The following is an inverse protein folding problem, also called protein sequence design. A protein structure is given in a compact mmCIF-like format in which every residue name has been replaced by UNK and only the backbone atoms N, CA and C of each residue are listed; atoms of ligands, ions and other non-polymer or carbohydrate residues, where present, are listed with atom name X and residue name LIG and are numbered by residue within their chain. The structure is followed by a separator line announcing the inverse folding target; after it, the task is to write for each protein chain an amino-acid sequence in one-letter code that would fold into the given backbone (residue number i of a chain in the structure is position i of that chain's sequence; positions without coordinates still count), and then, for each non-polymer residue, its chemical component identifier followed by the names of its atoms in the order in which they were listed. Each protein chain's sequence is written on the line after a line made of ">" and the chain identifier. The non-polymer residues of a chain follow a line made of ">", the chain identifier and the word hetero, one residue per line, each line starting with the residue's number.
data_IF_490001900928
#
_entry.id   IF_490001900928
#
_cell.length_a   1.000
_cell.length_b   1.000
_cell.length_c   1.000
_cell.angle_alpha   90.00
_cell.angle_beta   90.00
_cell.angle_gamma   90.00
#
_symmetry.space_group_name_H-M   'P 1'
#
loop_
_entity.id
_entity.type
_entity.pdbx_description
1 polymer ?
#
# COMPACT_ATOMS: atom_id res chain seq x y z
N UNK A 1 24.62 -7.66 4.14
CA UNK A 1 25.21 -8.41 2.34
C UNK A 1 24.34 -6.81 1.99
N UNK A 2 24.44 -6.91 0.72
CA UNK A 2 23.74 -5.99 -0.36
C UNK A 2 21.96 -6.06 -0.39
N UNK A 3 21.51 -5.34 0.03
CA UNK A 3 19.91 -5.51 -0.22
C UNK A 3 19.34 -5.92 -1.75
N UNK A 4 18.44 -6.26 -2.01
CA UNK A 4 18.37 -7.41 -3.56
C UNK A 4 17.77 -6.72 -4.74
N UNK A 5 17.62 -5.24 -4.69
CA UNK A 5 17.47 -4.55 -5.56
C UNK A 5 18.56 -3.29 -5.76
N UNK A 6 19.83 -3.73 -5.02
CA UNK A 6 20.83 -3.01 -4.64
C UNK A 6 21.21 -2.76 -6.24
N UNK A 7 21.77 -2.02 -6.76
CA UNK A 7 22.48 -1.47 -8.30
C UNK A 7 21.11 -0.60 -9.30
N UNK A 8 19.83 -1.28 -9.10
CA UNK A 8 18.79 -1.16 -9.61
C UNK A 8 17.97 0.44 -9.38
N UNK A 9 18.03 1.37 -10.78
CA UNK A 9 17.86 2.34 -10.94
C UNK A 9 16.01 2.42 -11.34
N UNK A 10 15.89 2.97 -10.51
CA UNK A 10 13.80 3.53 -10.74
C UNK A 10 13.57 4.81 -11.33
N UNK A 11 13.06 5.39 -12.27
CA UNK A 11 12.90 6.75 -13.03
C UNK A 11 11.35 6.58 -11.95
N UNK A 12 11.16 7.08 -11.18
CA UNK A 12 9.34 7.49 -10.47
C UNK A 12 9.20 9.34 -11.61
N UNK A 13 8.00 8.57 -12.06
CA UNK A 13 7.36 10.21 -12.79
C UNK A 13 6.06 9.90 -12.18
N UNK A 14 5.62 8.97 -10.64
CA UNK A 14 4.51 8.97 -10.67
C UNK A 14 3.94 10.37 -9.75
N UNK A 15 2.46 10.21 -9.26
CA UNK A 15 2.31 11.44 -8.18
C UNK A 15 1.37 10.94 -7.57
N UNK A 16 1.35 11.63 -6.18
CA UNK A 16 0.35 11.31 -5.07
C UNK A 16 0.21 9.86 -4.50
N UNK A 17 -0.06 8.92 -4.61
CA UNK A 17 -0.50 7.72 -3.61
C UNK A 17 0.02 6.34 -4.37
N UNK A 18 -0.46 6.05 -5.79
CA UNK A 18 0.00 4.51 -5.74
C UNK A 18 1.37 4.14 -6.74
N UNK A 19 1.45 4.91 -7.28
CA UNK A 19 2.96 5.19 -7.83
C UNK A 19 3.70 5.02 -6.71
N UNK A 20 3.72 6.43 -6.45
CA UNK A 20 4.70 6.68 -5.12
C UNK A 20 4.88 5.86 -4.31
N UNK A 21 4.05 4.56 -4.06
CA UNK A 21 3.74 3.91 -2.41
C UNK A 21 4.64 2.57 -3.36
N UNK A 22 4.59 2.30 -5.02
CA UNK A 22 5.11 1.42 -5.68
C UNK A 22 6.50 1.61 -5.73
N UNK A 23 6.75 2.72 -5.58
CA UNK A 23 8.59 3.04 -5.89
C UNK A 23 9.21 2.95 -4.44
N UNK A 24 8.63 3.54 -3.41
CA UNK A 24 8.84 2.99 -2.13
C UNK A 24 8.86 2.31 -1.62
N UNK A 25 8.53 0.66 -2.11
CA UNK A 25 8.44 -0.70 -1.62
C UNK A 25 9.44 -0.69 -2.45
N UNK A 26 10.24 -0.26 -3.74
CA UNK A 26 11.55 -0.71 -4.48
C UNK A 26 13.04 -0.07 -3.68
N UNK A 27 12.70 1.05 -2.95
CA UNK A 27 13.65 1.85 -2.13
C UNK A 27 13.53 0.90 -0.46
N UNK A 28 13.05 0.25 0.06
CA UNK A 28 12.95 -0.37 0.89
C UNK A 28 13.59 -1.82 0.71
N UNK A 29 13.73 -1.98 -1.11
CA UNK A 29 14.18 -3.24 -1.37
C UNK A 29 15.72 -3.09 -1.52
N UNK A 30 16.09 -1.58 -1.74
CA UNK A 30 17.32 -1.27 -2.09
C UNK A 30 17.50 -0.35 -3.92
N UNK A 31 16.63 -0.24 -3.67
CA UNK A 31 16.72 0.62 -5.25
C UNK A 31 17.24 2.08 -4.91
N UNK A 32 17.91 2.79 -5.76
CA UNK A 32 17.82 4.39 -6.37
C UNK A 32 16.98 4.33 -7.02
N UNK A 33 15.70 5.56 -6.17
CA UNK A 33 14.54 5.39 -7.22
C UNK A 33 14.72 7.21 -7.39
N UNK A 34 14.51 7.75 -8.27
CA UNK A 34 14.74 9.11 -9.02
C UNK A 34 13.39 9.19 -9.29
N UNK A 35 13.27 10.06 -8.47
CA UNK A 35 11.77 10.93 -8.97
C UNK A 35 12.18 12.37 -9.44
N UNK A 36 10.97 11.84 -10.78
CA UNK A 36 10.94 13.24 -11.60
C UNK A 36 9.38 13.80 -11.19
N UNK A 37 10.04 15.56 -11.24
CA UNK A 37 8.92 16.47 -10.51
C UNK A 37 8.92 17.35 -11.85
N UNK A 38 7.61 18.01 -11.85
CA UNK A 38 7.41 19.07 -12.49
C UNK A 38 7.82 20.09 -11.30
N UNK A 39 9.09 21.04 -12.43
CA UNK A 39 9.97 21.99 -11.47
C UNK A 39 9.40 23.25 -10.36
N UNK A 40 7.60 23.66 -11.09
CA UNK A 40 7.43 24.59 -10.31
C UNK A 40 6.15 23.63 -8.92
N UNK A 41 5.83 23.07 -9.41
CA UNK A 41 4.74 22.49 -8.91
C UNK A 41 5.16 21.10 -8.02
N UNK A 42 5.96 20.45 -8.46
CA UNK A 42 6.06 18.88 -7.57
C UNK A 42 5.15 18.00 -8.10
N UNK A 43 5.20 17.15 -7.10
CA UNK A 43 4.33 16.09 -6.71
C UNK A 43 3.12 16.83 -5.79
N UNK A 44 1.56 16.80 -6.51
CA UNK A 44 0.62 17.25 -5.54
C UNK A 44 0.55 16.44 -3.91
N UNK A 45 1.34 15.42 -3.80
CA UNK A 45 1.46 15.21 -2.47
C UNK A 45 1.94 15.84 -1.51
N UNK A 46 2.84 16.64 -1.97
CA UNK A 46 3.93 18.14 -1.21
C UNK A 46 3.28 18.98 -0.43
N UNK A 47 1.76 19.07 -1.22
CA UNK A 47 0.83 19.98 -0.23
C UNK A 47 -0.47 18.87 0.17
N UNK A 48 -0.12 17.91 0.59
CA UNK A 48 -1.35 17.44 1.20
C UNK A 48 -0.40 16.45 2.68
N UNK A 49 -1.43 16.66 3.60
CA UNK A 49 -1.04 16.39 4.54
C UNK A 49 -1.73 17.22 5.88
N UNK A 50 -2.17 16.68 7.15
CA UNK A 50 -2.77 17.14 8.46
C UNK A 50 -1.93 18.71 9.14
N UNK A 51 -0.69 18.52 8.26
CA UNK A 51 0.16 20.33 8.79
C UNK A 51 0.49 21.02 7.43
N UNK A 52 -0.24 21.58 8.11
CA UNK A 52 -0.58 23.64 7.18
C UNK A 52 0.78 24.01 6.55
N UNK A 53 1.56 23.93 7.55
CA UNK A 53 3.06 24.42 7.23
C UNK A 53 3.81 23.90 6.71
N UNK A 54 4.23 22.33 7.21
CA UNK A 54 4.36 21.53 5.95
C UNK A 54 4.05 21.50 4.87
N UNK A 55 2.72 21.91 4.38
CA UNK A 55 2.29 21.61 2.95
C UNK A 55 2.81 22.87 2.30
N UNK A 56 2.70 24.18 3.26
CA UNK A 56 3.03 25.38 2.30
C UNK A 56 4.84 25.09 1.87
N UNK A 57 5.27 24.48 2.80
CA UNK A 57 6.80 24.23 2.46
C UNK A 57 6.93 23.20 1.70
N UNK A 58 6.29 22.70 0.61
CA UNK A 58 6.46 21.75 -0.30
C UNK A 58 6.30 20.12 0.55
N UNK A 59 6.79 20.09 1.87
CA UNK A 59 7.43 19.06 2.44
C UNK A 59 5.81 18.22 3.02
N UNK A 60 4.88 18.31 2.74
CA UNK A 60 3.56 17.68 3.09
C UNK A 60 3.51 16.34 3.73
N UNK A 61 2.55 16.27 4.64
CA UNK A 61 3.16 14.42 5.64
C UNK A 61 2.58 13.51 4.71
N UNK A 62 1.68 13.49 3.80
CA UNK A 62 1.70 12.11 2.64
C UNK A 62 2.98 12.16 1.72
N UNK A 63 3.14 13.31 1.23
CA UNK A 63 4.45 13.08 0.24
C UNK A 63 5.60 12.12 1.24
N UNK A 64 6.02 13.10 2.96
CA UNK A 64 6.92 12.19 3.39
C UNK A 64 6.70 10.45 3.69
N UNK A 65 5.68 10.45 3.41
CA UNK A 65 4.95 8.94 4.03
C UNK A 65 4.99 7.96 3.13
N UNK A 66 5.80 8.23 1.77
CA UNK A 66 5.97 7.21 0.33
C UNK A 66 7.37 8.00 -0.25
N UNK A 67 7.74 9.08 0.05
CA UNK A 67 9.08 9.39 -0.54
C UNK A 67 10.33 9.58 -0.09
N UNK A 68 10.45 8.76 1.38
CA UNK A 68 11.39 8.91 1.91
C UNK A 68 12.57 8.01 1.53
N UNK A 69 13.99 8.55 1.28
CA UNK A 69 15.06 7.78 0.75
C UNK A 69 15.08 8.11 -1.25
N UNK A 70 14.01 8.40 -1.43
CA UNK A 70 14.09 9.01 -3.05
C UNK A 70 15.20 10.20 -3.30
N UNK A 71 15.37 10.33 -4.76
CA UNK A 71 16.27 11.27 -5.09
C UNK A 71 15.40 12.37 -6.11
N UNK A 72 14.74 13.71 -5.44
CA UNK A 72 13.67 14.47 -6.04
C UNK A 72 14.73 15.31 -7.83
N UNK A 73 13.99 15.23 -8.93
CA UNK A 73 14.26 15.91 -10.00
C UNK A 73 13.77 16.54 -10.52
N UNK A 74 13.91 17.58 -10.55
CA UNK A 74 12.27 18.57 -11.70
C UNK A 74 12.93 18.59 -13.40
N UNK A 75 11.74 18.18 -13.60
CA UNK A 75 11.95 18.56 -15.51
C UNK A 75 10.76 18.43 -16.10
N UNK A 76 10.67 19.42 -16.66
CA UNK A 76 9.45 19.82 -17.39
C UNK A 76 9.38 19.07 -18.66
N UNK A 77 8.53 17.90 -18.42
CA UNK A 77 8.64 16.81 -19.56
C UNK A 77 7.75 17.20 -20.73
N UNK A 78 7.26 18.23 -20.83
CA UNK A 78 6.52 19.19 -22.33
C UNK A 78 8.01 19.83 -22.87
N UNK A 79 8.70 20.22 -22.19
CA UNK A 79 9.97 20.87 -23.06
C UNK A 79 10.56 19.90 -24.00
N UNK A 80 11.24 19.85 -24.88
CA UNK A 80 11.56 19.32 -26.10
C UNK A 80 13.16 19.11 -25.30
N UNK A 81 13.84 19.86 -24.89
CA UNK A 81 14.90 19.63 -23.47
C UNK A 81 14.58 18.55 -22.52
N UNK A 82 13.63 18.95 -21.78
CA UNK A 82 13.26 18.01 -20.94
C UNK A 82 12.89 16.52 -21.26
N UNK A 83 12.42 16.18 -22.20
CA UNK A 83 12.33 15.35 -22.90
C UNK A 83 13.38 14.49 -22.92
N UNK A 84 14.76 15.07 -23.33
CA UNK A 84 16.03 14.50 -24.21
C UNK A 84 16.77 13.94 -22.61
N UNK A 85 16.57 14.98 -21.78
CA UNK A 85 16.48 14.57 -20.41
C UNK A 85 16.71 13.95 -19.87
N UNK A 86 15.04 13.27 -19.95
CA UNK A 86 14.10 11.83 -19.25
C UNK A 86 14.86 10.73 -20.15
N UNK A 87 15.43 10.81 -21.31
CA UNK A 87 15.43 9.65 -22.21
C UNK A 87 17.07 9.39 -22.11
N UNK A 88 17.66 10.32 -22.01
CA UNK A 88 19.20 9.88 -21.03
C UNK A 88 18.99 9.43 -19.87
N UNK A 89 18.24 9.65 -18.65
CA UNK A 89 18.24 8.70 -17.82
C UNK A 89 17.72 8.02 -17.37
N UNK A 90 16.21 7.21 -18.56
CA UNK A 90 16.12 5.98 -19.31
C UNK A 90 16.84 5.18 -19.94
N UNK A 91 18.13 5.91 -20.59
CA UNK A 91 18.85 4.69 -20.56
C UNK A 91 19.83 4.24 -19.89
N UNK A 92 19.68 4.78 -18.72
CA UNK A 92 20.86 4.25 -17.85
C UNK A 92 19.80 3.35 -16.56
N UNK A 93 19.08 3.38 -16.82
CA UNK A 93 17.39 2.66 -15.73
C UNK A 93 17.06 1.78 -16.01
N UNK A 94 16.63 0.72 -15.11
CA UNK A 94 16.56 -0.78 -15.22
C UNK A 94 14.91 -0.40 -14.78
N UNK A 95 14.39 0.50 -14.26
CA UNK A 95 12.67 0.69 -14.29
C UNK A 95 12.55 2.20 -14.63
N UNK A 96 10.96 2.04 -15.29
CA UNK A 96 10.10 3.39 -15.31
C UNK A 96 8.89 3.17 -14.87
N UNK A 97 8.73 4.40 -14.05
CA UNK A 97 7.00 3.68 -13.41
C UNK A 97 6.49 4.76 -13.52
N UNK A 98 5.04 5.14 -14.17
CA UNK A 98 3.98 5.92 -14.17
C UNK A 98 2.60 5.79 -13.59
N UNK A 99 2.02 6.56 -13.51
CA UNK A 99 0.95 6.53 -13.19
C UNK A 99 -0.46 7.77 -13.57
N UNK A 100 -0.31 8.47 -14.99
CA UNK A 100 -0.76 9.33 -15.58
C UNK A 100 -2.66 8.78 -16.32
N UNK A 101 -3.04 9.11 -16.62
CA UNK A 101 -3.96 8.74 -17.75
C UNK A 101 -3.44 7.87 -18.68
N UNK A 102 -4.05 6.96 -19.23
CA UNK A 102 -3.43 6.36 -20.69
C UNK A 102 -3.30 7.50 -21.47
N UNK A 103 -2.79 7.48 -22.70
CA UNK A 103 -2.00 7.82 -23.47
C UNK A 103 -1.15 9.00 -23.30
N UNK A 104 -1.21 9.80 -21.87
CA UNK A 104 -0.56 10.99 -21.41
C UNK A 104 1.38 10.44 -22.12
N UNK A 105 2.10 9.87 -21.41
CA UNK A 105 3.25 9.01 -21.80
C UNK A 105 3.19 9.11 -23.60
N UNK A 106 2.30 8.63 -23.96
CA UNK A 106 2.20 8.39 -25.49
C UNK A 106 2.46 10.15 -26.31
N UNK A 107 1.40 10.60 -25.85
CA UNK A 107 1.82 11.93 -26.21
C UNK A 107 2.66 12.91 -25.94
N UNK A 108 3.66 12.55 -25.16
CA UNK A 108 5.06 13.14 -24.19
C UNK A 108 6.28 12.74 -25.22
N UNK A 109 5.67 11.39 -26.24
CA UNK A 109 7.01 10.69 -26.94
C UNK A 109 8.12 9.84 -25.94
N UNK A 110 7.05 9.81 -24.81
CA UNK A 110 8.21 8.48 -23.40
C UNK A 110 7.69 7.39 -23.13
N UNK A 111 6.41 7.03 -23.86
CA UNK A 111 6.11 5.59 -23.48
C UNK A 111 7.03 4.12 -24.03
N UNK A 112 6.49 3.34 -23.83
CA UNK A 112 7.30 2.16 -23.69
C UNK A 112 7.63 2.09 -25.07
N UNK A 113 6.85 1.97 -26.35
CA UNK A 113 7.59 2.02 -27.68
C UNK A 113 9.09 2.38 -27.32
N UNK A 114 8.89 4.16 -27.15
CA UNK A 114 9.82 5.00 -27.45
C UNK A 114 11.09 4.76 -26.70
N UNK A 115 10.73 4.23 -25.56
CA UNK A 115 12.00 3.71 -24.47
C UNK A 115 12.35 2.57 -24.71
N UNK A 116 12.08 1.75 -25.16
CA UNK A 116 12.30 0.25 -24.99
C UNK A 116 13.20 0.73 -26.40
N UNK A 117 13.34 1.65 -27.33
CA UNK A 117 14.24 1.47 -28.32
C UNK A 117 15.85 2.36 -27.88
N UNK A 118 15.82 3.29 -26.49
CA UNK A 118 16.97 2.93 -25.98
C UNK A 118 17.20 2.47 -25.08
N UNK A 119 16.68 2.04 -24.36
CA UNK A 119 16.92 0.80 -23.63
C UNK A 119 15.76 -0.83 -23.55
N UNK A 120 16.32 -1.40 -24.19
CA UNK A 120 15.66 -2.50 -24.71
C UNK A 120 15.16 -3.84 -23.34
N UNK A 121 16.20 -3.54 -21.89
CA UNK A 121 16.10 -3.84 -21.30
C UNK A 121 15.24 -3.49 -20.26
N UNK A 122 14.53 -2.05 -20.10
CA UNK A 122 13.63 -1.42 -19.70
C UNK A 122 12.15 -1.91 -19.05
N UNK A 123 12.35 -1.86 -18.07
CA UNK A 123 10.53 -2.35 -17.23
C UNK A 123 9.81 -1.16 -17.21
N UNK A 124 9.06 -1.09 -17.93
CA UNK A 124 7.66 0.17 -17.79
C UNK A 124 6.99 -0.75 -17.41
N UNK A 125 6.31 -0.16 -16.39
CA UNK A 125 5.42 0.06 -15.44
C UNK A 125 4.31 0.93 -15.28
N UNK A 126 3.07 0.97 -16.09
CA UNK A 126 1.99 2.09 -16.03
C UNK A 126 0.78 1.47 -15.06
N UNK A 127 0.20 2.80 -14.00
CA UNK A 127 -0.43 1.99 -12.76
C UNK A 127 -1.74 3.00 -13.32
N UNK A 128 -2.90 2.57 -13.43
CA UNK A 128 -4.59 3.15 -13.61
C UNK A 128 -5.16 2.93 -13.36
N UNK A 129 -6.80 3.88 -13.16
CA UNK A 129 -7.59 3.11 -12.51
C UNK A 129 -8.04 1.85 -12.87
N UNK A 130 -8.30 1.71 -13.86
CA UNK A 130 -8.91 0.96 -15.14
C UNK A 130 -8.08 0.21 -15.73
N UNK A 131 -6.80 0.32 -15.76
CA UNK A 131 -5.61 -0.57 -16.70
C UNK A 131 -5.65 0.92 -18.23
N UNK A 132 -4.74 0.10 -18.88
CA UNK A 132 -4.76 0.96 -20.28
C UNK A 132 -5.74 0.65 -21.25
N UNK A 133 -6.29 -0.36 -21.19
CA UNK A 133 -7.09 -1.03 -22.45
C UNK A 133 -8.65 -1.10 -21.65
N UNK A 134 -9.99 -1.43 -22.53
CA UNK A 134 -11.38 -1.74 -21.64
C UNK A 134 -11.82 -0.55 -22.06
N UNK A 135 -13.26 -0.67 -21.83
CA UNK A 135 -14.30 0.47 -21.81
C UNK A 135 -14.30 1.67 -20.99
N UNK A 136 -13.30 1.58 -19.13
CA UNK A 136 -13.26 2.49 -18.48
C UNK A 136 -11.87 2.97 -18.80
N UNK A 137 -11.04 2.73 -19.27
CA UNK A 137 -9.42 2.84 -19.33
C UNK A 137 -9.10 4.27 -19.41
N UNK A 138 -9.88 5.58 -20.35
CA UNK A 138 -10.39 6.71 -20.29
C UNK A 138 -10.70 7.06 -18.96
N UNK A 139 -11.59 6.44 -17.92
CA UNK A 139 -11.79 7.08 -17.21
C UNK A 139 -10.99 7.94 -15.78
N UNK A 140 -12.07 9.42 -15.89
CA UNK A 140 -10.84 9.73 -14.51
C UNK A 140 -10.75 8.34 -12.86
N UNK A 141 -9.47 8.52 -12.35
CA UNK A 141 -10.12 7.56 -11.04
C UNK A 141 -9.02 8.28 -9.85
N UNK A 142 -9.24 7.90 -8.96
CA UNK A 142 -8.81 8.23 -7.65
C UNK A 142 -9.15 6.98 -6.73
N UNK A 143 -8.63 6.83 -5.71
CA UNK A 143 -8.81 5.49 -5.32
C UNK A 143 -10.20 5.50 -4.29
N UNK A 144 -11.03 6.50 -4.03
CA UNK A 144 -12.12 6.65 -3.40
C UNK A 144 -13.29 6.08 -4.82
N UNK A 145 -12.99 6.29 -5.98
CA UNK A 145 -13.47 5.80 -7.09
C UNK A 145 -13.50 4.85 -6.98
N UNK A 146 -12.20 4.27 -7.19
CA UNK A 146 -12.18 2.71 -7.69
C UNK A 146 -12.82 1.89 -6.25
N UNK A 147 -13.23 2.56 -4.87
CA UNK A 147 -13.45 1.18 -3.93
C UNK A 147 -14.94 1.54 -4.09
N UNK A 148 -15.42 2.37 -4.65
CA UNK A 148 -16.50 2.18 -4.97
C UNK A 148 -16.66 1.42 -5.67
N UNK A 149 -16.60 1.12 -7.07
CA UNK A 149 -16.45 0.39 -8.37
C UNK A 149 -15.87 -0.78 -8.44
N UNK A 150 -15.13 -0.89 -7.44
CA UNK A 150 -14.54 -2.47 -6.82
C UNK A 150 -15.54 -3.64 -6.23
N UNK A 151 -17.03 -2.98 -5.59
CA UNK A 151 -17.36 -3.92 -4.66
C UNK A 151 -17.03 -3.68 -3.25
N UNK A 152 -15.23 -3.10 -2.94
CA UNK A 152 -15.48 -3.13 -1.90
C UNK A 152 -15.99 -2.15 -0.73
N UNK A 153 -16.55 -1.55 -1.00
CA UNK A 153 -17.53 -0.49 -0.33
C UNK A 153 -18.98 -1.43 -0.26
N UNK A 154 -18.95 -2.09 -0.86
CA UNK A 154 -20.36 -2.76 -0.58
C UNK A 154 -20.30 -3.93 0.47
N UNK A 155 -18.78 -4.70 0.54
CA UNK A 155 -18.71 -5.29 1.83
C UNK A 155 -18.47 -5.11 3.09
N UNK A 156 -17.75 -3.67 2.54
CA UNK A 156 -17.19 -3.23 4.21
C UNK A 156 -18.59 -2.27 5.17
N UNK A 157 -18.34 -2.56 6.28
CA UNK A 157 -19.94 -2.05 7.06
C UNK A 157 -20.53 -3.62 7.43
N UNK A 158 -21.96 -2.88 8.31
CA UNK A 158 -22.83 -4.66 8.16
C UNK A 158 -23.79 -3.56 7.11
N UNK A 159 -25.25 -4.65 7.47
CA UNK A 159 -26.27 -4.12 6.96
C UNK A 159 -27.18 -3.08 7.50
N UNK A 160 -26.59 -2.77 8.23
CA UNK A 160 -27.05 -0.70 8.21
C UNK A 160 -26.39 0.16 8.09
N UNK A 161 -25.21 -0.07 7.80
CA UNK A 161 -23.77 1.37 7.52
C UNK A 161 -23.12 0.54 5.73
N UNK A 162 -23.35 -0.25 5.45
CA UNK A 162 -23.03 -0.46 4.33
C UNK A 162 -23.50 0.11 3.28
N UNK A 163 -22.81 0.60 1.86
CA UNK A 163 -21.59 0.83 1.74
C UNK A 163 -20.95 1.70 2.52
N UNK A 164 -19.96 1.19 3.01
CA UNK A 164 -18.93 2.35 3.44
C UNK A 164 -17.54 1.79 3.20
N UNK A 165 -16.56 3.18 2.97
CA UNK A 165 -15.59 3.51 2.55
C UNK A 165 -14.20 2.59 3.48
N UNK A 166 -13.36 1.63 2.99
CA UNK A 166 -12.00 1.81 3.55
C UNK A 166 -11.62 3.11 4.08
N UNK A 167 -10.93 2.83 5.44
CA UNK A 167 -10.38 3.85 6.71
C UNK A 167 -9.03 4.62 6.13
N UNK A 168 -8.36 3.68 4.79
CA UNK A 168 -7.48 4.53 4.10
C UNK A 168 -7.73 3.89 2.66
N UNK A 169 -6.82 4.13 1.92
CA UNK A 169 -6.98 4.57 0.36
C UNK A 169 -6.31 2.84 -0.15
N UNK A 170 -6.90 1.93 -0.06
CA UNK A 170 -6.66 0.77 -0.05
C UNK A 170 -6.45 0.77 -1.92
N UNK A 171 -6.88 1.26 -2.37
CA UNK A 171 -7.43 0.48 -4.07
C UNK A 171 -5.75 1.17 -4.19
N UNK A 172 -5.19 2.76 -4.22
CA UNK A 172 -3.70 2.60 -4.36
C UNK A 172 -2.97 1.90 -3.42
N UNK A 173 -2.67 1.50 -2.76
CA UNK A 173 -1.91 0.08 -1.94
C UNK A 173 -2.22 -1.15 -2.85
N UNK A 174 -2.91 -1.49 -3.09
CA UNK A 174 -3.29 -2.42 -3.61
C UNK A 174 -2.54 -2.52 -4.68
N UNK A 175 -2.98 -1.26 -5.56
CA UNK A 175 -2.50 -0.97 -6.89
C UNK A 175 -0.95 -1.07 -7.10
N UNK A 176 -0.16 -0.39 -6.02
CA UNK A 176 0.90 -0.10 -5.67
C UNK A 176 2.12 -1.24 -5.63
N UNK A 177 1.46 -2.11 -4.56
CA UNK A 177 2.15 -3.34 -4.52
C UNK A 177 1.97 -4.46 -5.45
N UNK A 178 0.77 -4.74 -5.85
CA UNK A 178 1.12 -5.34 -7.33
C UNK A 178 1.67 -5.01 -8.57
N UNK A 179 1.96 -3.56 -8.25
CA UNK A 179 3.25 -2.96 -9.25
C UNK A 179 4.35 -3.28 -8.92
N UNK A 180 4.86 -3.05 -7.48
CA UNK A 180 6.00 -3.56 -7.01
C UNK A 180 6.51 -5.27 -7.27
N UNK A 181 5.62 -6.06 -7.20
CA UNK A 181 5.57 -7.81 -7.03
C UNK A 181 5.86 -7.61 -8.76
N UNK A 182 5.28 -7.47 -9.66
CA UNK A 182 5.48 -7.26 -10.65
C UNK A 182 7.09 -6.65 -11.56
N UNK A 183 6.95 -5.81 -10.85
CA UNK A 183 8.27 -5.09 -11.63
C UNK A 183 9.76 -5.98 -10.99
N UNK A 184 9.88 -6.58 -9.88
CA UNK A 184 10.62 -7.34 -9.32
C UNK A 184 10.37 -8.96 -10.51
N UNK A 185 9.47 -9.39 -10.42
CA UNK A 185 9.68 -10.38 -11.06
C UNK A 185 9.85 -10.44 -12.72
N UNK A 186 9.19 -8.94 -13.04
CA UNK A 186 9.87 -8.30 -14.57
C UNK A 186 11.36 -8.09 -14.60
N UNK A 187 11.99 -7.90 -13.35
CA UNK A 187 13.74 -7.30 -13.33
C UNK A 187 14.07 -8.85 -13.38
N UNK A 188 13.84 -9.91 -12.65
CA UNK A 188 14.47 -11.10 -12.68
C UNK A 188 14.41 -11.89 -14.19
N UNK A 189 13.08 -11.51 -15.04
CA UNK A 189 12.98 -11.89 -16.40
C UNK A 189 14.35 -11.37 -17.37
N UNK A 190 14.14 -9.94 -16.94
CA UNK A 190 15.05 -8.99 -18.12
C UNK A 190 16.38 -9.82 -17.62
N UNK A 191 16.71 -9.79 -16.52
CA UNK A 191 18.19 -10.30 -16.42
C UNK A 191 18.09 -11.41 -17.02
N UNK A 192 17.68 -12.70 -16.66
CA UNK A 192 17.76 -13.74 -17.62
C UNK A 192 17.31 -13.68 -19.32
N UNK A 193 16.63 -12.50 -19.93
CA UNK A 193 16.41 -13.06 -21.48
C UNK A 193 17.11 -11.29 -21.73
N UNK A 194 17.90 -10.58 -21.12
CA UNK A 194 18.18 -9.44 -21.92
C UNK A 194 17.03 -8.53 -22.18
N UNK A 195 16.00 -8.63 -22.06
CA UNK A 195 14.66 -8.28 -22.67
C UNK A 195 14.09 -7.59 -21.71
N UNK A 196 13.40 -6.19 -21.43
CA UNK A 196 12.63 -5.66 -20.54
C UNK A 196 11.21 -5.94 -21.19
N UNK A 197 10.12 -5.31 -20.11
CA UNK A 197 8.59 -5.79 -21.18
C UNK A 197 7.75 -4.24 -20.24
N UNK A 198 6.39 -4.12 -20.84
CA UNK A 198 5.83 -3.14 -20.15
C UNK A 198 4.61 -3.90 -19.25
N UNK A 199 4.71 -3.19 -18.45
CA UNK A 199 3.63 -4.04 -16.95
C UNK A 199 2.35 -2.77 -17.35
N UNK A 200 1.13 -3.17 -17.65
CA UNK A 200 -0.24 -2.90 -17.32
C UNK A 200 -0.76 -2.87 -15.64
N UNK A 201 -1.02 -2.09 -14.82
CA UNK A 201 -1.27 -2.52 -13.57
C UNK A 201 -2.54 -1.65 -13.33
N UNK A 202 -3.61 -2.35 -13.35
CA UNK A 202 -5.07 -1.74 -12.85
C UNK A 202 -5.64 -1.76 -11.15
N UNK A 203 -5.80 -0.28 -11.09
CA UNK A 203 -5.89 -0.46 -9.36
C UNK A 203 -7.32 -1.09 -9.09
N UNK A 204 -8.33 -1.21 -10.54
CA UNK A 204 -9.72 -1.84 -9.92
C UNK A 204 -9.23 -3.52 -9.96
N UNK A 205 -8.90 -4.07 -10.89
CA UNK A 205 -7.82 -5.72 -10.56
C UNK A 205 -7.69 -5.86 -10.08
N UNK A 206 -6.43 -4.83 -9.26
CA UNK A 206 -5.71 -5.21 -7.99
C UNK A 206 -6.79 -5.38 -6.84
N UNK A 207 -7.71 -4.66 -6.32
CA UNK A 207 -8.30 -4.52 -5.67
C UNK A 207 -9.13 -5.88 -5.76
N UNK A 208 -9.94 -6.25 -6.73
CA UNK A 208 -10.71 -7.36 -6.90
C UNK A 208 -10.02 -8.80 -6.53
N UNK A 209 -8.68 -8.69 -6.92
CA UNK A 209 -7.36 -9.53 -6.81
C UNK A 209 -7.48 -10.03 -5.10
N UNK A 210 -7.12 -8.65 -4.66
CA UNK A 210 -6.80 -8.82 -3.14
C UNK A 210 -8.47 -9.09 -2.33
N UNK A 211 -9.63 -9.12 -2.58
CA UNK A 211 -10.85 -9.58 -1.95
C UNK A 211 -11.00 -11.28 -2.20
N UNK A 212 -9.95 -11.47 -3.00
CA UNK A 212 -9.79 -13.05 -2.81
C UNK A 212 -10.98 -14.10 -2.58
N UNK A 213 -10.99 -14.27 -1.24
CA UNK A 213 -12.42 -15.51 -0.88
C UNK A 213 -13.78 -15.14 -1.67
N UNK A 214 -14.36 -13.51 -1.32
CA UNK A 214 -15.61 -12.75 -1.47
C UNK A 214 -15.69 -12.58 -3.27
N UNK A 215 -14.30 -12.64 -4.08
CA UNK A 215 -15.09 -12.94 -5.34
C UNK A 215 -14.68 -14.70 -5.79
N UNK A 216 -13.92 -15.20 -5.13
CA UNK A 216 -14.25 -16.48 -5.57
C UNK A 216 -15.79 -17.14 -5.17
N UNK A 217 -16.13 -16.71 -4.09
CA UNK A 217 -17.52 -17.34 -3.63
C UNK A 217 -18.40 -17.20 -4.77
N UNK A 218 -18.29 -15.45 -4.87
CA UNK A 218 -19.46 -15.56 -6.07
C UNK A 218 -19.21 -16.37 -7.83
N UNK A 219 -18.03 -16.19 -7.70
CA UNK A 219 -17.36 -16.97 -9.37
C UNK A 219 -18.05 -18.23 -9.29
N UNK A 220 -17.70 -19.13 -8.31
CA UNK A 220 -17.65 -20.59 -8.08
C UNK A 220 -18.96 -21.13 -7.46
N UNK A 221 -19.70 -20.26 -6.77
CA UNK A 221 -20.94 -21.04 -5.61
C UNK A 221 -21.91 -19.63 -6.11
N UNK A 222 -21.78 -18.89 -6.87
CA UNK A 222 -23.28 -18.09 -7.22
C UNK A 222 -23.74 -16.89 -6.07
N UNK A 223 -22.95 -17.05 -4.79
CA UNK A 223 -23.11 -16.17 -3.64
C UNK A 223 -22.35 -14.82 -3.09
N UNK A 224 -23.72 -14.03 -3.82
CA UNK A 224 -23.72 -12.69 -3.26
C UNK A 224 -22.92 -12.32 -2.55
N UNK A 225 -22.09 -11.47 -2.53
CA UNK A 225 -21.00 -11.04 -1.00
C UNK A 225 -21.91 -9.55 -0.07
N UNK A 226 -22.06 -10.21 1.29
CA UNK A 226 -23.27 -9.44 2.04
C UNK A 226 -21.87 -8.89 2.90
N UNK A 227 -22.86 -7.36 3.46
CA UNK A 227 -21.67 -6.69 4.33
C UNK A 227 -21.77 -7.59 5.71
N UNK A 228 -20.52 -7.62 6.35
CA UNK A 228 -21.23 -8.55 7.68
C UNK A 228 -20.67 -7.67 9.05
N UNK A 229 -20.35 -6.33 8.97
CA UNK A 229 -19.67 -5.70 10.06
C UNK A 229 -18.37 -6.50 10.36
N UNK A 230 -18.18 -6.60 11.79
CA UNK A 230 -17.15 -7.38 12.46
C UNK A 230 -16.99 -9.13 12.45
N UNK A 231 -18.44 -9.25 11.79
CA UNK A 231 -18.53 -11.09 11.54
C UNK A 231 -17.36 -11.83 10.69
N UNK A 232 -16.94 -12.72 10.81
CA UNK A 232 -16.19 -14.21 10.09
C UNK A 232 -17.10 -14.86 9.60
N UNK A 233 -16.86 -14.54 7.96
CA UNK A 233 -18.00 -15.74 7.04
C UNK A 233 -17.99 -16.87 7.28
N UNK A 234 -16.64 -17.61 7.99
CA UNK A 234 -16.18 -18.86 7.44
C UNK A 234 -16.34 -19.50 8.69
N UNK A 235 -16.23 -19.22 10.23
CA UNK A 235 -16.79 -19.79 11.29
C UNK A 235 -17.69 -18.85 12.25
N UNK A 236 -17.72 -19.15 13.55
CA UNK A 236 -18.39 -18.70 14.46
C UNK A 236 -18.22 -19.49 15.73
N UNK A 237 -17.88 -18.70 16.93
CA UNK A 237 -17.74 -17.16 16.66
C UNK A 237 -16.87 -16.88 16.75
N UNK A 238 -16.42 -15.57 16.03
CA UNK A 238 -15.37 -14.81 15.04
C UNK A 238 -15.88 -14.00 14.49
N UNK A 239 -15.21 -12.67 15.41
CA UNK A 239 -15.66 -11.22 14.81
C UNK A 239 -15.23 -10.42 16.14
N UNK A 240 -15.75 -9.13 16.66
CA UNK A 240 -15.27 -8.58 17.73
C UNK A 240 -16.55 -8.06 18.58
N UNK A 241 -16.14 -8.59 19.47
CA UNK A 241 -16.88 -8.43 20.94
C UNK A 241 -17.04 -7.46 21.65
N UNK A 242 -17.94 -7.26 22.36
CA UNK A 242 -17.76 -5.64 23.40
C UNK A 242 -17.61 -6.22 24.79
N UNK A 243 -16.72 -5.42 25.42
CA UNK A 243 -16.28 -5.74 27.03
C UNK A 243 -16.07 -5.13 27.69
N UNK A 244 -15.59 -4.42 29.09
CA UNK A 244 -16.57 -3.58 29.90
C UNK A 244 -15.71 -2.46 29.39
N UNK A 245 -14.54 -2.12 29.06
CA UNK A 245 -13.76 -1.12 28.02
C UNK A 245 -13.26 -1.06 26.92
N UNK A 246 -14.36 -1.56 25.82
CA UNK A 246 -14.05 -1.54 24.48
C UNK A 246 -14.19 -2.88 23.59
N UNK A 247 -13.25 -2.72 22.45
CA UNK A 247 -13.81 -4.26 21.71
C UNK A 247 -12.41 -4.87 21.91
N UNK A 248 -12.92 -6.04 21.58
CA UNK A 248 -11.93 -7.98 21.83
C UNK A 248 -12.75 -8.51 20.69
N UNK A 249 -11.44 -8.86 19.37
CA UNK A 249 -11.44 -10.06 18.78
C UNK A 249 -11.39 -10.72 19.21
N UNK A 250 -12.11 -12.11 18.56
CA UNK A 250 -12.17 -13.55 18.94
C UNK A 250 -12.25 -14.12 17.70
N UNK A 251 -11.43 -15.24 17.57
CA UNK A 251 -11.41 -16.35 16.18
C UNK A 251 -11.03 -17.47 16.75
N UNK A 252 -12.64 -18.37 17.27
CA UNK A 252 -12.81 -19.48 17.83
C UNK A 252 -12.96 -20.95 16.41
N UNK A 253 -12.03 -20.91 15.43
CA UNK A 253 -12.36 -21.30 14.35
C UNK A 253 -12.18 -22.51 13.95
N UNK A 254 -12.17 -23.09 15.38
CA UNK A 254 -11.94 -24.64 15.56
C UNK A 254 -12.67 -25.33 17.02
N UNK A 255 -13.09 -26.23 16.45
CA UNK A 255 -14.09 -26.91 17.81
C UNK A 255 -12.95 -26.67 19.19
N UNK A 256 -11.99 -27.24 19.12
CA UNK A 256 -11.11 -27.16 20.15
C UNK A 256 -10.80 -25.69 20.54
N UNK A 257 -10.63 -25.03 19.86
CA UNK A 257 -11.17 -23.31 20.25
C UNK A 257 -12.32 -22.98 20.90
N UNK A 258 -13.08 -23.51 20.11
CA UNK A 258 -14.83 -23.21 21.02
C UNK A 258 -14.66 -23.92 21.92
N UNK A 259 -14.50 -24.61 22.36
CA UNK A 259 -14.35 -25.72 23.74
C UNK A 259 -13.51 -25.17 25.07
N UNK A 260 -12.79 -24.28 24.54
CA UNK A 260 -11.67 -23.81 25.52
C UNK A 260 -12.29 -22.29 25.60
N UNK A 261 -12.79 -21.58 24.66
CA UNK A 261 -13.18 -20.59 24.77
C UNK A 261 -14.45 -20.56 26.13
N UNK A 262 -15.28 -21.79 25.81
CA UNK A 262 -16.43 -22.23 27.09
C UNK A 262 -16.05 -21.87 27.85
N UNK A 263 -14.97 -22.41 27.76
CA UNK A 263 -14.58 -22.92 29.26
C UNK A 263 -13.80 -21.47 29.87
N UNK A 264 -12.96 -20.54 29.15
CA UNK A 264 -12.81 -19.12 29.60
C UNK A 264 -13.67 -18.25 30.04
N UNK A 265 -14.68 -18.40 29.24
CA UNK A 265 -15.91 -17.21 30.11
C UNK A 265 -16.43 -18.14 30.53
N UNK A 266 -16.60 -19.39 31.18
CA UNK A 266 -17.26 -19.87 32.47
C UNK A 266 -18.75 -20.55 32.21
N UNK A 267 -19.33 -20.73 30.56
CA UNK A 267 -20.13 -21.28 29.83
C UNK A 267 -20.10 -22.71 29.28
N UNK A 268 -19.22 -23.50 30.05
CA UNK A 268 -19.21 -24.88 29.65
C UNK A 268 -20.20 -25.57 29.26
N UNK A 269 -21.46 -25.47 29.16
CA UNK A 269 -22.43 -26.06 28.87
C UNK A 269 -22.81 -25.62 27.41
N UNK A 270 -22.18 -24.82 26.92
CA UNK A 270 -22.63 -24.50 25.41
C UNK A 270 -22.18 -25.28 24.58
N UNK A 271 -20.68 -25.97 25.28
CA UNK A 271 -20.12 -27.37 24.25
C UNK A 271 -21.46 -28.24 24.00
N UNK A 272 -22.40 -28.62 24.65
CA UNK A 272 -23.44 -29.76 24.55
C UNK A 272 -24.07 -29.00 23.85
N UNK A 273 -24.45 -27.94 23.75
CA UNK A 273 -25.52 -27.32 23.33
C UNK A 273 -25.87 -27.59 21.96
N UNK A 274 -26.92 -28.56 21.98
CA UNK A 274 -27.14 -29.02 19.60
C UNK A 274 -27.82 -27.82 18.76
N UNK A 275 -27.39 -26.57 19.27
CA UNK A 275 -27.73 -25.39 18.42
C UNK A 275 -26.04 -25.23 18.03
N UNK A 276 -25.05 -25.31 18.62
CA UNK A 276 -23.47 -25.46 18.45
C UNK A 276 -22.51 -26.19 18.62
N UNK A 277 -23.15 -27.83 18.03
CA UNK A 277 -22.63 -28.63 18.24
C UNK A 277 -21.09 -29.23 17.15
N UNK A 278 -21.23 -28.36 16.60
CA UNK A 278 -20.22 -28.78 15.31
C UNK A 278 -19.94 -27.06 14.53
N UNK A 279 -18.59 -27.09 13.86
CA UNK A 279 -18.29 -25.68 13.37
C UNK A 279 -19.63 -25.04 12.62
N UNK A 280 -20.10 -25.99 11.49
CA UNK A 280 -21.17 -25.67 10.46
C UNK A 280 -22.46 -25.12 11.25
N UNK A 281 -23.15 -25.80 12.27
CA UNK A 281 -23.80 -25.35 13.08
C UNK A 281 -23.59 -23.84 13.79
N UNK A 282 -22.35 -23.91 14.43
CA UNK A 282 -21.99 -22.74 15.21
C UNK A 282 -22.19 -21.66 13.96
N UNK A 283 -21.90 -22.07 12.72
CA UNK A 283 -21.87 -21.04 11.64
C UNK A 283 -22.59 -20.68 11.27
N UNK A 284 -23.94 -21.27 10.84
CA UNK A 284 -25.55 -21.40 10.71
C UNK A 284 -26.24 -20.41 11.87
N UNK A 285 -25.97 -20.28 13.53
CA UNK A 285 -26.29 -20.19 14.46
C UNK A 285 -25.42 -18.79 14.90
N UNK A 286 -24.76 -18.15 13.90
CA UNK A 286 -23.64 -16.98 14.71
C UNK A 286 -24.69 -15.95 15.42
N UNK A 287 -25.76 -15.63 15.39
CA UNK A 287 -26.23 -14.68 15.96
C UNK A 287 -26.74 -15.39 17.12
N UNK A 288 -26.86 -16.34 17.62
CA UNK A 288 -27.56 -16.89 18.87
C UNK A 288 -26.27 -17.25 19.58
N UNK A 289 -24.56 -18.16 18.62
CA UNK A 289 -23.84 -18.16 19.96
C UNK A 289 -22.89 -16.62 20.51
N UNK A 290 -22.89 -15.50 19.46
CA UNK A 290 -22.98 -14.01 19.75
C UNK A 290 -23.39 -13.84 20.96
N UNK A 291 -25.08 -14.11 21.15
CA UNK A 291 -26.23 -13.59 21.63
C UNK A 291 -25.26 -14.29 23.35
N UNK A 292 -25.15 -15.63 23.34
CA UNK A 292 -24.79 -16.47 24.47
C UNK A 292 -23.61 -15.63 25.38
N UNK A 293 -22.21 -15.58 24.30
CA UNK A 293 -21.04 -14.77 24.97
C UNK A 293 -20.92 -13.73 25.19
N UNK A 294 -21.89 -12.44 24.54
CA UNK A 294 -21.68 -11.90 24.41
C UNK A 294 -21.86 -10.88 25.78
N UNK A 295 -22.82 -11.25 27.22
CA UNK A 295 -22.57 -10.71 27.97
C UNK A 295 -21.94 -11.59 28.96
N UNK A 296 -20.82 -12.55 29.10
CA UNK A 296 -19.75 -13.04 29.71
C UNK A 296 -18.75 -12.01 29.15
N UNK A 297 -18.29 -11.73 28.25
CA UNK A 297 -17.17 -11.03 27.61
C UNK A 297 -17.47 -9.19 28.56
N UNK A 298 -18.26 -8.85 28.56
CA UNK A 298 -19.07 -7.63 29.35
C UNK A 298 -17.92 -7.54 30.80
N UNK A 299 -17.81 -8.82 31.14
CA UNK A 299 -17.92 -8.68 33.07
C UNK A 299 -16.01 -8.33 33.41
N UNK A 300 -15.35 -8.79 32.02
CA UNK A 300 -14.01 -8.03 32.21
C UNK A 300 -13.51 -7.44 31.14
N UNK A 301 -12.30 -6.67 31.47
CA UNK A 301 -11.36 -5.34 30.51
C UNK A 301 -11.18 -6.31 29.28
N UNK A 302 -10.94 -6.05 28.07
CA UNK A 302 -10.49 -6.62 27.04
C UNK A 302 -9.17 -6.92 26.66
N UNK A 303 -8.33 -6.07 27.70
CA UNK A 303 -6.89 -6.75 28.22
C UNK A 303 -6.85 -7.91 29.14
N UNK A 304 -7.62 -7.79 29.73
CA UNK A 304 -7.87 -9.56 30.93
C UNK A 304 -8.38 -10.77 30.15
N UNK A 305 -9.39 -10.37 29.32
CA UNK A 305 -9.86 -11.61 28.68
C UNK A 305 -8.87 -12.00 27.34
N UNK A 306 -8.01 -10.77 26.69
CA UNK A 306 -7.34 -11.49 25.82
C UNK A 306 -5.96 -11.93 26.12
N UNK A 307 -5.70 -11.83 27.73
CA UNK A 307 -4.25 -12.66 28.16
C UNK A 307 -5.11 -13.78 28.56
N UNK A 308 -6.22 -14.31 29.20
CA UNK A 308 -6.86 -15.20 29.23
C UNK A 308 -6.79 -16.49 28.37
N UNK A 309 -7.72 -16.20 27.20
CA UNK A 309 -7.98 -17.00 25.90
C UNK A 309 -6.44 -17.03 25.18
N UNK A 310 -5.52 -16.27 25.50
CA UNK A 310 -4.23 -16.32 24.63
C UNK A 310 -3.66 -18.14 25.19
N UNK A 311 -3.85 -17.82 26.93
CA UNK A 311 -3.38 -18.76 27.75
C UNK A 311 -3.74 -19.60 27.34
N UNK A 312 -5.00 -19.91 27.05
CA UNK A 312 -5.73 -21.27 26.60
C UNK A 312 -5.51 -21.49 25.16
N UNK A 313 -5.29 -21.31 24.61
CA UNK A 313 -5.04 -21.19 23.14
C UNK A 313 -6.14 -20.83 22.19
N UNK A 314 -6.66 -19.80 22.74
CA UNK A 314 -7.85 -19.08 21.49
C UNK A 314 -7.53 -18.02 21.11
N UNK A 315 -7.33 -17.63 19.69
CA UNK A 315 -6.82 -16.41 19.15
C UNK A 315 -8.01 -15.67 19.52
N UNK A 316 -6.95 -14.62 20.33
CA UNK A 316 -7.74 -13.06 20.63
C UNK A 316 -7.17 -12.10 20.74
N UNK A 317 -7.38 -10.64 20.44
CA UNK A 317 -6.44 -9.17 20.25
C UNK A 317 -7.48 -8.41 20.56
N UNK A 318 -6.98 -7.18 21.61
CA UNK A 318 -7.89 -6.00 21.29
C UNK A 318 -8.16 -4.73 20.10
N UNK A 319 -9.17 -4.54 19.93
CA UNK A 319 -9.02 -3.67 19.14
C UNK A 319 -8.28 -2.48 19.14
N UNK A 320 -6.87 -2.48 19.28
CA UNK A 320 -6.30 -1.14 19.09
C UNK A 320 -6.27 0.39 18.10
N UNK A 321 -6.33 1.76 18.73
CA UNK A 321 -5.88 2.81 17.65
C UNK A 321 -4.88 2.48 17.36
N UNK A 322 -4.71 3.48 16.01
CA UNK A 322 -3.39 3.54 15.27
C UNK A 322 -1.93 3.80 16.26
N UNK A 323 -1.98 5.43 17.54
CA UNK A 323 -1.23 5.40 18.46
C UNK A 323 -1.02 4.05 19.06
N UNK A 324 -2.15 3.80 19.63
CA UNK A 324 -1.58 2.37 20.36
C UNK A 324 -0.88 1.34 19.42
N UNK A 325 -1.28 0.88 18.32
CA UNK A 325 -0.23 -0.25 18.13
C UNK A 325 1.02 0.43 17.99
N UNK A 326 1.13 1.47 17.26
CA UNK A 326 2.45 2.31 16.84
C UNK A 326 3.51 2.43 18.15
N UNK A 327 2.95 2.57 19.29
CA UNK A 327 3.63 2.86 20.46
C UNK A 327 3.54 1.16 21.43
N UNK A 328 3.02 0.13 20.58
CA UNK A 328 3.82 -0.96 21.51
C UNK A 328 5.24 -1.59 20.94
N UNK A 329 5.29 -1.87 22.25
CA UNK A 329 7.00 -2.61 22.16
C UNK A 329 6.94 -3.86 21.42
N UNK A 330 6.00 -4.36 20.56
CA UNK A 330 6.71 -5.28 19.61
C UNK A 330 6.82 -4.63 18.34
N UNK A 331 5.97 -3.49 18.33
CA UNK A 331 6.45 -3.19 16.68
C UNK A 331 8.35 -2.01 16.81
N UNK A 332 8.25 -1.29 18.05
CA UNK A 332 9.50 -0.88 18.67
C UNK A 332 10.91 -2.07 18.35
N UNK A 333 10.65 -3.05 18.80
CA UNK A 333 11.16 -3.90 19.01
C UNK A 333 11.74 -4.82 17.50
N UNK A 334 10.59 -4.58 16.62
CA UNK A 334 10.38 -4.71 15.38
C UNK A 334 11.72 -3.17 13.94
N UNK A 335 11.98 -2.40 15.22
CA UNK A 335 12.16 -1.63 14.53
C UNK A 335 11.19 -0.42 13.37
N UNK A 336 10.08 -0.89 13.54
CA UNK A 336 9.19 -0.59 12.43
C UNK A 336 9.12 0.74 11.85
N UNK A 337 9.51 2.01 12.79
CA UNK A 337 9.28 3.40 12.25
C UNK A 337 10.78 3.56 12.40
N UNK A 338 11.31 4.34 11.08
CA UNK A 338 12.76 4.87 11.03
C UNK A 338 12.32 6.28 10.77
N UNK A 339 13.63 7.40 12.25
CA UNK A 339 13.40 8.49 12.24
C UNK A 339 14.57 9.12 11.26
N UNK A 340 14.43 10.77 10.42
CA UNK A 340 15.39 11.18 9.80
C UNK A 340 15.25 12.69 10.28
N UNK A 341 16.41 13.54 10.16
CA UNK A 341 16.43 14.41 9.86
C UNK A 341 16.40 14.88 8.35
N UNK A 342 15.08 15.93 8.06
CA UNK A 342 15.00 16.11 6.99
C UNK A 342 15.01 17.66 6.46
N UNK A 343 14.82 18.38 5.65
CA UNK A 343 14.61 19.73 5.18
C UNK A 343 13.46 20.55 5.78
N UNK A 344 12.54 20.10 5.87
CA UNK A 344 11.58 20.70 6.90
C UNK A 344 11.22 19.97 8.20
N UNK A 345 12.77 19.52 9.12
CA UNK A 345 12.71 19.10 10.18
C UNK A 345 12.41 17.30 10.32
N UNK A 346 12.02 16.74 11.20
CA UNK A 346 12.04 15.58 11.78
C UNK A 346 11.21 14.28 10.58
N UNK A 347 11.41 13.88 10.35
CA UNK A 347 10.61 12.80 9.59
C UNK A 347 10.57 11.28 10.30
N UNK A 348 9.47 11.05 10.06
CA UNK A 348 9.01 9.45 10.95
C UNK A 348 7.80 8.65 9.67
N UNK A 349 8.44 7.66 9.49
CA UNK A 349 8.47 6.85 8.00
C UNK A 349 8.05 5.40 8.54
N UNK A 350 7.36 4.50 8.01
CA UNK A 350 6.93 2.97 8.07
C UNK A 350 8.01 2.70 7.31
N UNK A 351 8.69 1.77 7.34
CA UNK A 351 9.48 0.25 6.93
C UNK A 351 8.11 -1.07 6.64
N UNK A 352 8.48 -1.18 5.22
CA UNK A 352 7.90 -2.69 4.74
C UNK A 352 7.75 -3.22 6.06
N UNK A 353 6.20 -4.43 5.68
CA UNK A 353 6.16 -5.66 6.55
C UNK A 353 6.93 -6.79 6.56
N UNK A 354 7.89 -6.67 5.92
CA UNK A 354 8.80 -7.96 6.05
C UNK A 354 10.22 -7.03 6.46
N UNK A 355 11.14 -7.86 6.93
CA UNK A 355 12.74 -8.23 7.54
C UNK A 355 13.35 -9.58 6.75
N UNK A 356 14.95 -9.00 6.15
CA UNK A 356 15.75 -9.65 5.75
C UNK A 356 16.55 -10.32 6.88
N UNK A 357 17.18 -11.86 6.48
CA UNK A 357 17.93 -12.09 8.02
C UNK A 357 19.05 -11.48 8.35
N UNK A 358 19.49 -10.91 7.03
CA UNK A 358 21.00 -10.08 7.47
C UNK A 358 21.11 -8.22 6.91
N UNK A 359 19.61 -8.35 7.02
CA UNK A 359 19.42 -6.57 6.43
C UNK A 359 18.14 -6.20 6.96
N UNK A 360 17.65 -4.83 7.12
CA UNK A 360 16.53 -4.34 7.56
C UNK A 360 16.21 -3.16 6.44
N UNK A 361 15.11 -3.93 5.92
CA UNK A 361 14.68 -3.01 4.76
C UNK A 361 13.70 -1.71 5.07
N UNK A 362 14.78 -0.74 5.26
CA UNK A 362 14.44 0.23 5.89
C UNK A 362 14.80 1.52 4.56
N UNK A 363 13.91 2.88 4.68
CA UNK A 363 14.87 3.65 3.98
C UNK A 363 16.07 3.87 4.39
N UNK A 364 16.66 4.77 3.02
CA UNK A 364 18.36 5.21 3.64
C UNK A 364 18.41 6.67 4.08
N UNK A 365 17.26 7.21 3.83
CA UNK A 365 17.79 8.64 3.96
C UNK A 365 15.93 9.57 4.14
N UNK A 366 15.67 11.31 4.43
CA UNK A 366 14.43 11.48 4.28
C UNK A 366 13.88 11.64 3.16
N UNK A 367 12.76 11.91 3.08
CA UNK A 367 11.67 12.43 1.78
C UNK A 367 12.46 13.76 1.00
N UNK A 368 12.83 13.60 0.11
CA UNK A 368 14.03 14.77 -0.26
C UNK A 368 12.92 16.59 -0.48
N UNK A 369 13.82 17.04 -0.14
CA UNK A 369 13.17 18.28 -1.23
C UNK A 369 13.28 18.62 -2.73
N UNK A 370 11.89 19.63 -2.90
CA UNK A 370 11.80 19.57 -4.35
C UNK A 370 13.00 19.94 -4.87
N UNK A 371 13.44 19.38 -6.17
CA UNK A 371 14.78 19.67 -6.94
C UNK A 371 16.52 19.49 -6.43
N UNK A 372 16.02 18.78 -4.76
CA UNK A 372 17.27 18.70 -4.38
C UNK A 372 18.36 18.16 -4.62
N UNK A 373 18.12 16.95 -6.08
CA UNK A 373 19.23 16.31 -6.63
C UNK A 373 18.81 16.85 -8.31
N UNK A 374 18.76 17.74 -8.46
CA UNK A 374 18.44 17.96 -9.74
C UNK A 374 19.87 18.11 -10.61
N UNK A 375 20.99 18.88 -10.08
CA UNK A 375 22.03 19.75 -10.08
C UNK A 375 22.81 18.02 -10.43
N UNK A 376 22.84 17.30 -9.60
CA UNK A 376 23.74 16.60 -9.65
C UNK A 376 23.53 15.28 -10.62
N UNK A 377 22.42 15.36 -10.90
CA UNK A 377 21.65 13.84 -11.78
C UNK A 377 22.27 14.82 -13.15
N UNK A 378 22.02 16.02 -13.49
CA UNK A 378 22.39 16.95 -14.38
C UNK A 378 24.17 16.89 -15.29
N UNK A 379 24.59 17.18 -13.73
CA UNK A 379 25.88 16.89 -13.98
C UNK A 379 26.71 15.71 -14.53
N UNK A 380 25.56 14.99 -13.71
CA UNK A 380 26.45 12.56 -13.79
C UNK A 380 26.05 12.53 -15.68
N UNK A 381 25.26 13.41 -16.48
CA UNK A 381 24.54 13.43 -17.57
C UNK A 381 25.02 14.31 -18.53
N UNK A 382 26.23 14.90 -17.84
CA UNK A 382 27.25 15.71 -18.35
C UNK A 382 26.97 17.20 -19.11
N UNK A 383 25.69 17.87 -18.30
CA UNK A 383 25.38 18.83 -18.33
C UNK A 383 26.47 19.91 -16.91
N UNK A 384 27.45 21.03 -18.01
CA UNK A 384 27.77 22.01 -16.68
C UNK A 384 27.02 23.08 -16.54
N UNK A 385 27.31 23.63 -15.46
CA UNK A 385 27.18 24.31 -14.56
C UNK A 385 25.86 25.81 -15.33
N UNK A 386 27.06 26.34 -16.55
CA UNK A 386 26.24 27.36 -16.94
C UNK A 386 24.42 26.53 -17.95
N UNK A 387 24.59 25.12 -18.34
CA UNK A 387 23.68 24.79 -19.09
C UNK A 387 22.49 24.75 -18.53
N UNK A 388 22.98 24.51 -17.15
CA UNK A 388 21.89 23.81 -15.74
C UNK A 388 21.34 25.13 -15.56
N UNK A 389 22.00 26.34 -15.18
CA UNK A 389 22.04 27.74 -14.85
C UNK A 389 20.42 28.36 -16.30
N UNK A 390 21.00 28.01 -17.22
CA UNK A 390 20.12 28.63 -18.51
C UNK A 390 18.90 27.47 -18.24
N UNK A 391 19.03 26.07 -18.20
CA UNK A 391 17.78 25.66 -18.28
C UNK A 391 16.88 25.86 -17.16
N UNK A 392 17.60 26.03 -16.11
CA UNK A 392 16.46 26.95 -15.08
C UNK A 392 16.16 28.10 -14.96
N UNK A 393 16.72 28.47 -15.19
CA UNK A 393 16.13 30.12 -15.82
C UNK A 393 14.62 29.96 -17.24
N UNK A 394 15.00 28.74 -17.95
CA UNK A 394 13.64 28.57 -18.90
C UNK A 394 12.80 27.59 -18.03
N UNK A 395 12.48 27.34 -17.07
CA UNK A 395 11.88 26.49 -16.45
C UNK A 395 11.77 25.34 -17.26
N UNK A 396 13.07 24.60 -18.05
CA UNK A 396 12.81 23.15 -18.06
C UNK A 396 13.30 22.62 -17.02
N UNK A 397 13.89 23.16 -15.54
CA UNK A 397 14.21 22.33 -14.73
C UNK A 397 14.07 22.82 -13.73
#
# INVERSE_FOLDING_TARGET
>A
MALPLQGVRVLDVTNVLAGPFCSFQLVLLGAEVIKIEHPENGDLARRLGADVKTNEELMGISFVAVNAGKQSVTINLKSPEGKEIFKKLAAISQVVIENFRPGVMTRLGLDYPVLSKVNPRLVYCAISGFGQDGPLAMRPAYDQVIQGISGVMNVTGDAQTAPLRVGYPICDTMGGITAAMAICAALVGSHTTGKGRRIDVSMLESTLASMGWVVSNYLNAGLEPIPMGNENFTAAPSGAFRTANGLLNIAANEDAQYEKLCDVIGRPELKTDARFADRETRRGNRLAINKEIAPELMKRNAAEWEQALIEAGVPAGRVLSVPEILNHPHLSGRHFVSEFEGSAGKQKVTRGGFLFSDDQASPQGPAPALSEHTDAWLGKLGYDTEKIHSMRKKRII
#
